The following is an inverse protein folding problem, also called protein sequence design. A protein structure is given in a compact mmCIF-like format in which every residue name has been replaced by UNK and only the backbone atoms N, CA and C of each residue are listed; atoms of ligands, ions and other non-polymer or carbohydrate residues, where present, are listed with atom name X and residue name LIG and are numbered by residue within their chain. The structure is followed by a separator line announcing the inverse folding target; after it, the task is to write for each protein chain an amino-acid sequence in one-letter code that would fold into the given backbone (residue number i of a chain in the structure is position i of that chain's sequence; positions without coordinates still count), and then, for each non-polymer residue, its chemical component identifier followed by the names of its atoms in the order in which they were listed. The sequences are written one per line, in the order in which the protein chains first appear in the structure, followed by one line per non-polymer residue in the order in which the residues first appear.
data_IF_553908028075
#
_entry.id   IF_553908028075
#
_cell.length_a   1.000
_cell.length_b   1.000
_cell.length_c   1.000
_cell.angle_alpha   90.00
_cell.angle_beta   90.00
_cell.angle_gamma   90.00
#
_symmetry.space_group_name_H-M   'P 1'
#
loop_
_entity.id
_entity.type
_entity.pdbx_description
1 polymer ?
#
# COMPACT_ATOMS: atom_id res chain seq x y z
N UNK A 1 -24.41 14.90 -1.64
CA UNK A 1 -24.08 13.85 -3.05
C UNK A 1 -23.70 12.71 -2.59
N UNK A 2 -23.85 11.87 -3.04
CA UNK A 2 -23.04 10.16 -2.62
C UNK A 2 -22.22 10.32 -4.06
N UNK A 3 -21.26 9.59 -3.31
CA UNK A 3 -20.30 9.31 -4.60
C UNK A 3 -19.89 7.44 -4.26
N UNK A 4 -20.00 6.80 -5.69
CA UNK A 4 -19.50 5.89 -5.66
C UNK A 4 -18.11 5.82 -6.06
N UNK A 5 -17.57 4.94 -4.90
CA UNK A 5 -16.30 4.61 -5.04
C UNK A 5 -15.85 2.95 -5.12
N UNK A 6 -15.03 3.26 -6.66
CA UNK A 6 -14.39 1.98 -6.92
C UNK A 6 -13.07 1.65 -6.38
N UNK A 7 -13.43 0.43 -5.34
CA UNK A 7 -11.85 0.04 -5.20
C UNK A 7 -11.42 -1.29 -5.21
N UNK A 8 -11.08 -0.66 -6.28
CA UNK A 8 -9.51 -2.21 -6.71
C UNK A 8 -8.29 -2.70 -6.46
N UNK A 9 -8.91 -3.45 -4.92
CA UNK A 9 -7.55 -4.29 -5.22
C UNK A 9 -7.52 -5.38 -5.94
N UNK A 10 -5.98 -6.39 -5.40
CA UNK A 10 -5.55 -7.29 -6.27
C UNK A 10 -6.55 -8.59 -6.12
N UNK A 11 -6.60 -8.94 -4.91
CA UNK A 11 -7.67 -10.38 -4.57
C UNK A 11 -9.17 -9.64 -4.21
N UNK A 12 -9.23 -8.35 -3.79
CA UNK A 12 -10.78 -8.16 -3.51
C UNK A 12 -11.43 -7.29 -4.20
N UNK A 13 -12.34 -6.95 -5.22
CA UNK A 13 -12.52 -5.53 -5.67
C UNK A 13 -14.32 -4.86 -4.75
N UNK A 14 -14.21 -3.51 -4.76
CA UNK A 14 -15.40 -3.72 -3.91
C UNK A 14 -15.86 -2.05 -4.57
N UNK A 15 -16.97 -1.90 -4.45
CA UNK A 15 -17.96 -0.73 -4.55
C UNK A 15 -18.25 -0.43 -3.58
N UNK A 16 -18.41 1.03 -2.57
CA UNK A 16 -19.19 1.69 -1.98
C UNK A 16 -19.63 2.96 -2.07
N UNK A 17 -21.12 3.07 -2.30
CA UNK A 17 -21.66 4.23 -1.82
C UNK A 17 -21.50 4.97 -0.83
N UNK A 18 -21.00 6.37 -0.39
CA UNK A 18 -20.82 7.14 0.12
C UNK A 18 -22.04 8.20 0.45
N UNK A 19 -22.33 8.38 1.51
CA UNK A 19 -22.82 9.58 1.83
C UNK A 19 -21.90 10.73 2.51
N UNK A 20 -22.74 11.90 2.35
CA UNK A 20 -22.02 13.26 2.87
C UNK A 20 -21.29 13.13 4.32
N UNK A 21 -22.17 12.66 5.17
CA UNK A 21 -21.70 12.02 6.34
C UNK A 21 -20.88 11.20 6.62
N UNK A 22 -20.50 10.61 5.65
CA UNK A 22 -18.84 9.58 5.66
C UNK A 22 -19.51 8.20 5.90
N UNK A 23 -20.78 7.99 5.93
CA UNK A 23 -21.23 6.39 5.85
C UNK A 23 -21.42 5.84 4.90
N UNK A 24 -21.44 4.71 4.77
CA UNK A 24 -21.21 3.86 3.89
C UNK A 24 -22.61 3.88 3.71
N UNK A 25 -23.32 3.55 2.48
CA UNK A 25 -24.70 3.33 2.21
C UNK A 25 -25.17 2.39 1.61
N UNK A 26 -24.22 1.72 0.59
CA UNK A 26 -24.03 0.09 -0.43
C UNK A 26 -22.59 -0.02 -0.65
N UNK A 27 -22.61 -1.58 -0.46
CA UNK A 27 -21.15 -2.05 -0.70
C UNK A 27 -21.76 -3.18 -1.64
N UNK A 28 -20.80 -3.64 -2.29
CA UNK A 28 -20.66 -4.81 -3.36
C UNK A 28 -19.23 -5.00 -3.58
N UNK A 29 -19.06 -6.44 -3.73
CA UNK A 29 -17.73 -7.31 -3.96
C UNK A 29 -18.05 -7.76 -4.94
N UNK A 30 -17.00 -7.96 -5.34
CA UNK A 30 -16.37 -8.75 -6.39
C UNK A 30 -14.81 -9.60 -6.38
N UNK A 31 -14.26 -10.34 -6.73
CA UNK A 31 -13.15 -11.11 -6.88
C UNK A 31 -12.53 -10.66 -8.78
N UNK A 32 -11.84 -9.80 -8.98
CA UNK A 32 -10.78 -10.07 -9.80
C UNK A 32 -10.30 -11.20 -10.36
N UNK A 33 -10.32 -11.51 -11.46
CA UNK A 33 -9.71 -12.89 -12.07
C UNK A 33 -8.59 -12.65 -12.82
N UNK A 34 -7.46 -13.37 -12.64
CA UNK A 34 -6.15 -13.41 -13.55
C UNK A 34 -6.13 -14.42 -14.15
N UNK A 35 -5.90 -14.45 -14.94
CA UNK A 35 -6.31 -15.31 -16.38
C UNK A 35 -4.40 -15.23 -17.28
N UNK A 36 -4.48 -16.64 -17.64
CA UNK A 36 -3.47 -16.88 -18.84
C UNK A 36 -3.54 -16.26 -20.21
N UNK A 37 -2.84 -15.55 -20.94
CA UNK A 37 -2.71 -15.45 -22.18
C UNK A 37 -1.56 -15.05 -22.51
N UNK A 38 -1.17 -15.55 -24.01
CA UNK A 38 0.23 -15.81 -24.24
C UNK A 38 1.10 -15.75 -23.49
N UNK A 39 1.53 -16.97 -22.57
CA UNK A 39 2.83 -17.30 -21.31
C UNK A 39 2.32 -16.20 -20.78
N UNK A 40 1.41 -15.00 -20.02
CA UNK A 40 1.41 -14.03 -19.09
C UNK A 40 0.16 -14.41 -18.59
N UNK A 41 0.22 -13.83 -16.95
CA UNK A 41 -0.86 -13.57 -16.59
C UNK A 41 -1.59 -11.86 -16.44
N UNK A 42 -2.81 -12.02 -16.74
CA UNK A 42 -3.32 -10.95 -17.47
C UNK A 42 -4.06 -10.63 -16.54
N UNK A 43 -4.61 -9.48 -16.54
CA UNK A 43 -6.43 -9.44 -15.94
C UNK A 43 -7.21 -9.36 -16.58
N UNK A 44 -8.72 -10.36 -16.33
CA UNK A 44 -9.59 -9.88 -16.72
C UNK A 44 -10.62 -8.87 -16.78
N UNK A 45 -9.87 -7.43 -17.89
CA UNK A 45 -10.43 -6.64 -17.39
C UNK A 45 -11.88 -6.87 -18.33
N UNK A 46 -12.28 -7.45 -18.99
CA UNK A 46 -13.71 -7.11 -19.02
C UNK A 46 -14.93 -7.79 -18.65
N UNK A 47 -14.23 -8.43 -17.80
CA UNK A 47 -14.80 -9.37 -16.56
C UNK A 47 -15.18 -8.35 -15.46
N UNK A 48 -14.42 -7.67 -14.97
CA UNK A 48 -14.43 -6.59 -13.82
C UNK A 48 -14.61 -5.55 -14.59
N UNK A 49 -14.60 -4.74 -15.59
CA UNK A 49 -15.27 -3.94 -16.25
C UNK A 49 -17.00 -4.35 -16.49
N UNK A 50 -17.15 -5.33 -16.55
CA UNK A 50 -18.91 -5.98 -16.82
C UNK A 50 -19.54 -5.38 -15.29
N UNK A 51 -19.00 -6.17 -14.56
CA UNK A 51 -19.71 -6.32 -13.01
C UNK A 51 -19.05 -4.62 -12.47
N UNK A 52 -18.22 -3.91 -12.81
CA UNK A 52 -17.81 -2.55 -12.25
C UNK A 52 -19.18 -1.50 -12.84
N UNK A 53 -19.72 -1.42 -14.34
CA UNK A 53 -20.56 -0.88 -15.06
C UNK A 53 -21.55 -1.15 -14.38
N UNK A 54 -22.08 -2.07 -14.25
CA UNK A 54 -23.16 -3.03 -14.12
C UNK A 54 -23.77 -2.83 -12.19
N UNK A 55 -22.46 -2.72 -11.56
CA UNK A 55 -22.73 -2.00 -10.21
C UNK A 55 -22.92 -0.96 -9.94
N UNK A 56 -22.24 -0.25 -10.70
CA UNK A 56 -22.58 1.68 -11.04
C UNK A 56 -23.67 2.31 -11.23
N UNK A 57 -24.13 1.28 -12.44
CA UNK A 57 -25.65 1.36 -12.60
C UNK A 57 -26.28 1.62 -12.10
N UNK A 58 -26.71 0.18 -11.35
CA UNK A 58 -27.40 -0.12 -9.73
C UNK A 58 -27.39 0.30 -8.74
N UNK A 59 -25.78 1.55 -8.55
CA UNK A 59 -25.91 2.19 -7.67
C UNK A 59 -26.48 3.77 -7.83
N UNK A 60 -26.35 4.09 -9.33
CA UNK A 60 -26.66 5.30 -9.50
C UNK A 60 -28.65 5.29 -9.84
N UNK A 61 -28.98 4.02 -10.02
CA UNK A 61 -30.40 4.01 -9.36
C UNK A 61 -31.21 4.23 -8.44
N UNK A 62 -30.65 3.21 -7.19
CA UNK A 62 -30.81 3.02 -6.01
C UNK A 62 -30.71 4.64 -5.48
N UNK A 63 -28.98 4.89 -5.81
CA UNK A 63 -28.68 5.96 -4.81
C UNK A 63 -28.88 7.42 -5.56
N UNK A 64 -28.70 7.16 -6.84
CA UNK A 64 -28.82 8.76 -7.22
C UNK A 64 -27.48 9.66 -6.96
N UNK A 65 -26.44 8.66 -7.03
CA UNK A 65 -24.72 8.85 -7.34
C UNK A 65 -24.55 10.04 -8.10
N UNK A 66 -23.57 10.99 -7.45
CA UNK A 66 -23.46 12.28 -8.55
C UNK A 66 -22.18 12.40 -8.95
N UNK A 67 -21.00 11.10 -8.08
CA UNK A 67 -19.93 11.29 -8.71
C UNK A 67 -19.36 10.04 -8.82
N UNK A 68 -18.10 9.40 -9.78
CA UNK A 68 -17.68 8.01 -9.50
C UNK A 68 -16.28 8.57 -9.29
N UNK A 69 -15.22 7.65 -8.15
CA UNK A 69 -14.19 7.69 -8.14
C UNK A 69 -13.43 6.42 -7.95
N UNK A 70 -12.44 6.14 -8.33
CA UNK A 70 -11.28 5.03 -8.48
C UNK A 70 -10.32 5.15 -6.90
N UNK A 71 -10.31 4.19 -6.45
CA UNK A 71 -9.31 3.83 -5.61
C UNK A 71 -8.38 2.23 -5.97
N UNK A 72 -7.10 2.29 -6.39
CA UNK A 72 -6.86 1.28 -6.41
C UNK A 72 -5.15 0.88 -6.29
N UNK A 73 -4.97 -0.49 -6.34
CA UNK A 73 -3.70 -1.03 -6.21
C UNK A 73 -2.77 -0.78 -7.08
N UNK A 74 -1.26 -0.90 -6.30
CA UNK A 74 -0.04 0.05 -7.19
C UNK A 74 0.65 -1.47 -8.01
N UNK A 75 1.43 -1.08 -8.43
CA UNK A 75 2.64 -2.07 -9.17
C UNK A 75 1.66 -2.65 -10.61
N UNK A 76 0.48 -1.88 -11.24
CA UNK A 76 0.64 -2.16 -12.27
C UNK A 76 0.07 -0.79 -13.57
N UNK A 77 0.09 -0.98 -14.59
CA UNK A 77 -0.42 0.22 -15.68
C UNK A 77 -1.37 -0.51 -16.91
N UNK A 78 -1.64 0.00 -17.16
CA UNK A 78 -2.20 0.23 -18.86
C UNK A 78 -1.70 0.81 -20.04
N UNK A 79 -1.62 0.32 -21.00
CA UNK A 79 -1.36 0.66 -22.31
C UNK A 79 -2.24 0.83 -22.92
N UNK A 80 -3.01 2.21 -23.19
CA UNK A 80 -4.09 2.63 -24.25
C UNK A 80 -4.16 3.60 -25.61
N UNK A 81 -5.09 2.65 -26.21
CA UNK A 81 -4.91 3.37 -27.40
C UNK A 81 -6.25 4.71 -27.75
N UNK A 82 -6.89 5.08 -28.85
CA UNK A 82 -8.11 5.87 -28.07
C UNK A 82 -9.30 5.47 -28.05
N UNK A 83 -9.29 3.71 -27.86
CA UNK A 83 -10.97 3.04 -27.71
C UNK A 83 -10.02 1.78 -26.44
N UNK A 84 -9.31 1.50 -26.61
CA UNK A 84 -8.62 0.16 -25.56
C UNK A 84 -7.54 0.03 -25.55
N UNK A 85 -7.56 -0.66 -24.26
CA UNK A 85 -5.88 -1.54 -24.18
C UNK A 85 -5.38 -2.22 -25.88
N UNK A 86 -4.26 -1.70 -25.58
CA UNK A 86 -3.70 -1.68 -26.64
C UNK A 86 -2.48 -3.31 -26.10
N UNK A 87 -2.41 -3.54 -24.96
CA UNK A 87 -1.83 -5.11 -24.01
C UNK A 87 -2.93 -5.21 -23.29
N UNK A 88 -3.16 -6.94 -22.97
CA UNK A 88 -4.23 -6.82 -20.96
C UNK A 88 -3.45 -6.18 -20.17
N UNK A 89 -3.96 -5.59 -18.73
CA UNK A 89 -3.24 -5.30 -17.90
C UNK A 89 -2.16 -6.74 -17.32
N UNK A 90 -0.97 -6.46 -16.82
CA UNK A 90 -0.13 -7.29 -16.66
C UNK A 90 -0.58 -8.00 -14.84
N UNK A 91 -0.38 -8.73 -14.79
CA UNK A 91 -0.18 -9.44 -13.26
C UNK A 91 0.90 -8.78 -13.20
N UNK A 92 1.30 -8.04 -11.91
CA UNK A 92 2.54 -7.71 -10.85
C UNK A 92 2.97 -9.12 -10.39
N UNK A 93 2.10 -10.24 -10.09
CA UNK A 93 2.86 -11.02 -9.16
C UNK A 93 3.87 -12.00 -10.30
N UNK A 94 4.22 -11.65 -11.05
CA UNK A 94 4.90 -12.14 -12.56
C UNK A 94 6.54 -11.67 -12.50
N UNK A 95 7.39 -12.17 -12.49
CA UNK A 95 9.30 -12.21 -12.46
C UNK A 95 9.13 -11.99 -13.57
N UNK A 96 9.43 -11.03 -14.74
CA UNK A 96 10.29 -11.09 -15.77
C UNK A 96 11.68 -12.77 -15.92
N UNK A 97 11.62 -13.53 -16.94
CA UNK A 97 12.42 -14.50 -17.34
C UNK A 97 14.14 -13.87 -16.99
N UNK A 98 15.07 -14.75 -16.13
CA UNK A 98 16.54 -14.28 -15.85
C UNK A 98 17.00 -13.78 -17.07
N UNK A 99 17.07 -13.86 -17.76
CA UNK A 99 17.68 -13.52 -18.86
C UNK A 99 17.15 -11.84 -19.73
N UNK A 100 15.71 -11.73 -19.65
CA UNK A 100 15.54 -10.45 -20.09
C UNK A 100 15.87 -9.59 -18.68
N UNK A 101 15.51 -9.91 -17.45
CA UNK A 101 15.99 -9.76 -16.16
C UNK A 101 17.39 -9.17 -15.80
N UNK A 102 18.52 -9.48 -16.51
CA UNK A 102 20.01 -9.26 -16.39
C UNK A 102 20.00 -7.97 -17.52
N UNK A 103 19.37 -7.80 -18.63
CA UNK A 103 19.10 -6.59 -19.78
C UNK A 103 18.44 -5.45 -19.01
N UNK A 104 17.34 -5.54 -18.31
CA UNK A 104 16.33 -4.69 -18.03
C UNK A 104 16.96 -4.01 -16.34
N UNK A 105 17.57 -4.63 -15.75
CA UNK A 105 17.36 -4.45 -14.54
C UNK A 105 18.86 -3.84 -14.37
N UNK A 106 20.02 -3.25 -15.46
CA UNK A 106 20.64 -2.60 -16.16
C UNK A 106 20.17 -0.97 -15.86
N UNK A 107 18.66 -0.76 -16.63
CA UNK A 107 18.25 0.57 -17.05
C UNK A 107 17.07 1.20 -16.19
N UNK A 108 16.76 0.09 -14.95
CA UNK A 108 16.18 1.05 -13.74
C UNK A 108 17.10 2.38 -13.12
N UNK A 109 16.62 3.45 -12.95
CA UNK A 109 17.29 4.34 -12.28
C UNK A 109 18.14 3.91 -10.81
N UNK A 110 18.96 4.92 -10.60
CA UNK A 110 19.41 4.50 -9.47
C UNK A 110 18.72 4.76 -8.03
N UNK A 111 18.82 4.45 -7.02
CA UNK A 111 17.67 4.62 -5.83
C UNK A 111 18.16 5.72 -5.56
N UNK A 112 19.36 6.91 -5.36
CA UNK A 112 19.08 8.34 -5.13
C UNK A 112 18.72 8.84 -6.12
N UNK A 113 17.85 8.66 -6.91
CA UNK A 113 16.99 9.46 -8.21
C UNK A 113 15.45 9.03 -7.80
N UNK A 114 15.24 7.56 -7.55
CA UNK A 114 13.87 7.50 -7.64
C UNK A 114 13.32 6.99 -5.94
N UNK A 115 14.20 6.72 -5.11
CA UNK A 115 14.09 6.44 -3.79
C UNK A 115 13.10 4.97 -4.13
N UNK A 116 13.46 4.02 -5.28
CA UNK A 116 12.74 2.89 -5.77
C UNK A 116 13.55 2.03 -5.12
N UNK A 117 13.08 0.89 -4.39
CA UNK A 117 14.54 -0.05 -4.73
C UNK A 117 14.38 -1.12 -5.72
N UNK A 118 14.70 -1.91 -5.85
CA UNK A 118 14.63 -3.51 -7.22
C UNK A 118 14.12 -4.23 -6.02
N UNK A 119 12.65 -4.31 -6.53
CA UNK A 119 11.67 -5.28 -5.78
C UNK A 119 12.12 -6.43 -6.86
N UNK A 120 11.38 -7.70 -5.90
CA UNK A 120 10.95 -8.99 -7.33
C UNK A 120 10.02 -8.83 -7.68
N UNK A 121 9.49 -9.82 -8.96
CA UNK A 121 8.16 -9.52 -9.67
C UNK A 121 8.03 -8.82 -10.22
N UNK A 122 6.60 -8.10 -10.48
CA UNK A 122 6.35 -6.75 -11.40
C UNK A 122 6.11 -5.84 -9.78
N UNK A 123 6.52 -5.75 -8.75
CA UNK A 123 6.36 -4.82 -7.77
C UNK A 123 7.06 -3.18 -8.06
N UNK A 124 8.10 -3.48 -8.98
CA UNK A 124 7.89 -2.08 -9.41
C UNK A 124 7.83 -1.74 -10.47
N UNK A 125 6.50 -1.29 -11.30
CA UNK A 125 6.04 -1.87 -12.55
C UNK A 125 6.39 -0.81 -13.87
N UNK A 126 7.48 0.33 -13.88
CA UNK A 126 8.41 0.69 -14.50
C UNK A 126 9.50 -0.45 -14.76
N UNK A 127 10.13 -1.33 -14.20
CA UNK A 127 10.77 -2.64 -14.45
C UNK A 127 9.78 -3.44 -15.37
N UNK A 128 8.42 -3.51 -14.65
CA UNK A 128 7.29 -4.48 -15.87
C UNK A 128 7.02 -4.05 -16.84
N UNK A 129 6.87 -2.67 -17.05
CA UNK A 129 7.24 -1.91 -18.04
C UNK A 129 8.62 -2.13 -19.40
N UNK A 130 9.57 -2.27 -18.83
CA UNK A 130 10.61 -2.59 -19.73
C UNK A 130 10.75 -4.26 -19.99
N UNK A 131 10.05 -4.96 -19.25
CA UNK A 131 9.63 -6.45 -19.32
C UNK A 131 9.03 -6.57 -21.03
N UNK A 132 7.66 -5.47 -20.52
CA UNK A 132 6.94 -5.68 -21.42
C UNK A 132 7.59 -5.00 -23.06
N UNK A 133 8.28 -4.15 -22.65
CA UNK A 133 8.44 -3.51 -23.80
C UNK A 133 9.61 -4.51 -24.87
N UNK A 134 10.29 -5.81 -23.95
CA UNK A 134 11.41 -6.47 -24.39
C UNK A 134 10.35 -7.68 -25.37
N UNK A 135 9.58 -7.96 -24.78
CA UNK A 135 8.71 -8.69 -25.81
C UNK A 135 7.56 -8.88 -26.57
N UNK A 136 6.98 -7.31 -25.96
CA UNK A 136 5.99 -7.01 -27.19
C UNK A 136 6.08 -5.30 -27.73
N UNK A 137 7.28 -5.05 -27.85
CA UNK A 137 7.18 -3.55 -28.31
C UNK A 137 6.05 -3.05 -29.02
N UNK A 138 5.39 -4.06 -29.93
CA UNK A 138 4.51 -3.56 -30.91
C UNK A 138 2.99 -3.24 -29.86
N UNK A 139 3.00 -3.39 -28.48
CA UNK A 139 1.94 -2.98 -27.45
C UNK A 139 2.44 -1.38 -27.20
N UNK A 140 3.42 -1.24 -26.75
CA UNK A 140 3.92 0.34 -26.97
C UNK A 140 3.98 1.56 -27.47
N UNK A 141 4.25 0.87 -29.36
CA UNK A 141 3.83 1.49 -30.50
C UNK A 141 2.25 1.84 -30.60
N UNK A 142 1.71 0.84 -30.21
CA UNK A 142 0.30 0.92 -30.91
C UNK A 142 -0.17 1.80 -29.28
N UNK A 143 -0.02 2.32 -28.29
CA UNK A 143 -0.69 3.29 -26.93
C UNK A 143 0.09 4.29 -27.26
N UNK A 144 -1.21 5.26 -27.30
CA UNK A 144 -1.42 6.66 -27.49
C UNK A 144 -0.69 6.88 -26.08
N UNK A 145 -1.56 6.34 -24.98
CA UNK A 145 -0.86 6.87 -23.15
C UNK A 145 -0.82 5.56 -22.71
N UNK A 146 -0.17 5.86 -21.69
CA UNK A 146 0.35 4.89 -20.58
C UNK A 146 -0.32 5.24 -19.39
N UNK A 147 -1.68 4.57 -18.54
CA UNK A 147 -2.32 4.90 -17.52
C UNK A 147 -1.64 4.53 -16.12
N UNK A 148 -1.87 5.21 -14.93
CA UNK A 148 -1.69 4.15 -13.72
C UNK A 148 -3.12 3.78 -13.58
N UNK A 149 -3.28 2.75 -12.94
CA UNK A 149 -4.09 1.56 -12.79
C UNK A 149 -5.43 2.51 -12.69
N UNK A 150 -5.57 3.14 -11.46
CA UNK A 150 -6.77 3.55 -10.92
C UNK A 150 -7.18 5.28 -12.07
N UNK A 151 -6.57 5.37 -12.89
CA UNK A 151 -6.16 6.52 -13.59
C UNK A 151 -6.76 5.81 -15.32
N UNK A 152 -6.23 4.36 -15.31
CA UNK A 152 -6.98 3.88 -16.71
C UNK A 152 -8.87 3.02 -16.57
N UNK A 153 -8.98 2.93 -15.13
CA UNK A 153 -10.55 3.01 -14.70
C UNK A 153 -11.55 4.16 -15.15
N UNK A 154 -10.60 5.24 -14.81
CA UNK A 154 -11.15 6.74 -14.95
C UNK A 154 -11.53 6.51 -15.90
N UNK A 155 -10.45 6.51 -16.63
CA UNK A 155 -10.56 6.87 -18.49
C UNK A 155 -11.64 6.03 -19.43
N UNK A 156 -11.60 4.73 -19.16
CA UNK A 156 -12.61 3.04 -19.38
C UNK A 156 -14.07 3.90 -18.91
N UNK A 157 -14.31 4.40 -17.61
CA UNK A 157 -15.98 5.36 -17.40
C UNK A 157 -15.80 6.80 -17.75
N UNK A 158 -15.34 6.90 -18.83
CA UNK A 158 -15.60 8.43 -19.72
C UNK A 158 -14.88 9.59 -19.18
N UNK A 159 -13.39 9.00 -18.08
CA UNK A 159 -12.67 10.21 -17.74
C UNK A 159 -11.52 10.15 -19.14
N UNK A 160 -11.34 12.32 -18.69
CA UNK A 160 -10.26 11.96 -20.09
C UNK A 160 -8.93 11.08 -19.34
N UNK A 161 -7.95 10.94 -19.86
CA UNK A 161 -6.27 10.13 -20.20
C UNK A 161 -5.75 11.54 -19.08
N UNK A 162 -5.47 10.85 -17.89
CA UNK A 162 -4.40 11.83 -17.22
C UNK A 162 -3.32 10.99 -16.36
N UNK A 163 -2.34 11.92 -15.98
CA UNK A 163 -1.55 10.75 -14.89
C UNK A 163 -1.88 11.79 -13.24
N UNK A 164 -1.85 10.90 -12.42
CA UNK A 164 -1.94 11.34 -11.04
C UNK A 164 -0.74 10.85 -10.22
N UNK A 165 0.10 11.60 -9.93
CA UNK A 165 1.65 11.81 -9.34
C UNK A 165 1.84 10.51 -8.04
N UNK A 166 0.43 10.17 -6.92
CA UNK A 166 0.92 9.82 -5.73
C UNK A 166 0.44 8.37 -6.40
N UNK A 167 0.19 7.79 -7.47
CA UNK A 167 0.44 6.45 -8.62
C UNK A 167 1.51 6.49 -8.92
N UNK A 168 2.12 7.03 -9.77
CA UNK A 168 3.53 7.06 -9.86
C UNK A 168 4.38 7.10 -9.21
N UNK A 169 4.80 8.19 -7.90
CA UNK A 169 5.61 7.82 -7.06
C UNK A 169 5.54 6.39 -5.81
N UNK A 170 4.39 5.26 -6.41
CA UNK A 170 4.66 4.70 -5.76
C UNK A 170 5.25 3.38 -6.09
N UNK A 171 6.61 3.68 -5.49
CA UNK A 171 7.92 2.68 -5.87
C UNK A 171 8.08 2.37 -7.34
N UNK A 172 7.66 2.99 -8.46
CA UNK A 172 7.58 2.69 -9.83
C UNK A 172 8.59 2.52 -10.58
N UNK A 173 9.83 3.07 -10.37
CA UNK A 173 11.28 3.71 -10.70
C UNK A 173 10.82 5.05 -12.27
N UNK A 174 9.63 5.16 -11.82
CA UNK A 174 9.10 6.45 -13.26
C UNK A 174 9.03 7.87 -12.58
N UNK A 175 9.13 8.07 -11.35
CA UNK A 175 9.27 9.23 -10.58
C UNK A 175 10.41 9.51 -9.73
N UNK A 176 11.07 10.97 -9.76
CA UNK A 176 12.09 11.10 -9.10
C UNK A 176 11.35 12.09 -7.94
N UNK A 177 11.32 11.64 -6.64
CA UNK A 177 10.58 13.02 -5.74
C UNK A 177 11.17 14.33 -5.40
N UNK A 178 12.51 14.13 -5.46
CA UNK A 178 13.65 15.24 -5.34
C UNK A 178 12.95 16.14 -6.44
N UNK A 179 12.80 15.62 -7.75
CA UNK A 179 13.05 16.88 -8.80
C UNK A 179 11.37 16.93 -9.22
N UNK A 180 10.63 16.65 -8.27
CA UNK A 180 8.44 16.13 -8.92
C UNK A 180 8.45 16.53 -9.82
N UNK A 181 9.09 15.49 -10.92
CA UNK A 181 9.37 15.34 -12.63
C UNK A 181 9.20 13.70 -12.52
N UNK A 182 9.09 13.41 -13.67
CA UNK A 182 9.42 11.77 -13.86
C UNK A 182 10.79 11.64 -13.99
N UNK A 183 11.36 10.13 -13.42
CA UNK A 183 12.84 9.54 -13.72
C UNK A 183 13.57 9.97 -14.88
N UNK A 184 14.38 9.36 -14.95
CA UNK A 184 15.29 9.28 -15.90
C UNK A 184 14.97 7.89 -16.92
N UNK A 185 14.36 7.22 -16.42
CA UNK A 185 13.70 6.05 -16.80
C UNK A 185 12.87 6.20 -18.22
N UNK A 186 11.92 6.99 -17.37
CA UNK A 186 10.97 7.73 -18.62
C UNK A 186 11.34 8.26 -19.89
N UNK A 187 12.52 9.37 -19.61
CA UNK A 187 13.03 10.18 -20.52
C UNK A 187 14.39 9.01 -21.77
N UNK A 188 14.89 8.33 -21.28
CA UNK A 188 15.79 7.08 -21.59
C UNK A 188 14.65 6.02 -22.32
N UNK A 189 13.49 5.93 -21.95
CA UNK A 189 12.63 5.30 -23.07
C UNK A 189 11.76 5.86 -23.52
N UNK A 190 11.92 6.81 -23.86
CA UNK A 190 11.13 7.93 -24.69
C UNK A 190 9.43 7.82 -24.55
N UNK A 191 9.36 7.44 -22.95
CA UNK A 191 7.76 7.32 -22.57
C UNK A 191 7.29 8.75 -22.19
N UNK A 192 7.59 9.81 -22.12
CA UNK A 192 7.13 11.05 -21.85
C UNK A 192 5.95 11.40 -22.80
N UNK A 193 6.27 11.52 -23.73
CA UNK A 193 5.11 11.90 -24.80
C UNK A 193 3.99 10.75 -24.80
N UNK A 194 4.30 9.66 -24.15
CA UNK A 194 3.08 9.25 -23.39
C UNK A 194 2.26 8.96 -22.75
N UNK A 195 3.14 10.11 -21.98
CA UNK A 195 2.30 9.90 -20.71
C UNK A 195 1.63 11.15 -20.13
N UNK A 196 0.21 11.00 -20.22
CA UNK A 196 -0.60 12.22 -20.03
C UNK A 196 -0.54 13.59 -19.21
N UNK A 197 -1.81 14.78 -19.20
CA UNK A 197 -0.92 15.48 -17.84
C UNK A 197 -1.42 15.07 -17.13
N UNK A 198 -1.03 16.06 -16.21
CA UNK A 198 -1.34 15.49 -14.81
C UNK A 198 -2.46 16.42 -14.33
N UNK A 199 -3.26 15.74 -13.47
CA UNK A 199 -4.53 15.92 -12.82
C UNK A 199 -4.30 15.39 -11.23
N UNK A 200 -4.65 16.17 -10.58
CA UNK A 200 -4.85 16.04 -9.03
C UNK A 200 -5.95 14.88 -8.71
N UNK A 201 -5.85 14.35 -8.05
CA UNK A 201 -6.53 12.79 -7.19
C UNK A 201 -7.66 13.58 -6.78
N UNK A 202 -8.76 12.98 -7.15
CA UNK A 202 -9.86 13.76 -6.80
C UNK A 202 -10.72 14.67 -7.87
N UNK A 203 -9.98 15.44 -8.67
CA UNK A 203 -10.29 16.01 -10.05
C UNK A 203 -11.63 15.63 -10.75
N UNK A 204 -12.66 16.41 -10.87
CA UNK A 204 -12.99 15.90 -12.14
C UNK A 204 -12.47 15.43 -13.53
N UNK A 205 -12.56 14.31 -14.16
CA UNK A 205 -11.57 14.49 -15.57
C UNK A 205 -12.81 14.39 -16.90
N UNK A 206 -14.02 14.03 -16.46
CA UNK A 206 -15.20 13.63 -16.99
C UNK A 206 -16.14 13.66 -16.47
N UNK A 207 -17.47 12.76 -17.41
CA UNK A 207 -18.77 12.90 -17.22
C UNK A 207 -19.36 11.63 -17.94
N UNK A 208 -19.82 10.89 -17.28
CA UNK A 208 -20.95 9.90 -17.98
C UNK A 208 -22.43 9.45 -17.36
N UNK A 209 -23.04 9.03 -18.20
CA UNK A 209 -24.41 8.91 -17.67
C UNK A 209 -25.07 7.84 -17.78
N UNK A 210 -25.02 7.37 -16.32
CA UNK A 210 -25.37 5.40 -15.50
C UNK A 210 -27.04 5.79 -15.03
N UNK A 211 -27.29 4.29 -15.12
CA UNK A 211 -28.46 4.34 -14.52
C UNK A 211 -29.92 4.28 -15.69
N UNK A 212 -30.65 3.65 -15.09
CA UNK A 212 -32.08 3.67 -16.06
C UNK A 212 -32.70 5.14 -16.82
N UNK A 213 -32.37 5.69 -15.50
CA UNK A 213 -32.68 7.20 -15.85
C UNK A 213 -31.98 7.98 -16.74
N UNK A 214 -30.44 7.71 -16.99
CA UNK A 214 -29.36 7.88 -18.06
C UNK A 214 -28.88 9.49 -16.98
N UNK A 215 -28.65 9.62 -15.86
CA UNK A 215 -28.74 10.94 -14.53
C UNK A 215 -26.87 10.89 -15.34
N UNK A 216 -26.46 12.13 -15.43
CA UNK A 216 -25.09 12.52 -15.14
C UNK A 216 -24.35 12.17 -14.10
N UNK A 217 -23.06 11.58 -13.89
CA UNK A 217 -22.25 11.08 -12.80
C UNK A 217 -20.34 12.03 -13.51
N UNK A 218 -20.03 12.75 -12.34
CA UNK A 218 -19.10 12.92 -12.60
C UNK A 218 -17.85 11.93 -12.27
N UNK A 219 -17.04 11.95 -13.49
CA UNK A 219 -15.99 10.71 -13.11
C UNK A 219 -14.60 11.60 -12.72
N UNK A 220 -14.23 11.25 -11.63
CA UNK A 220 -12.96 11.58 -10.74
C UNK A 220 -11.64 10.87 -10.86
N UNK A 221 -10.70 11.71 -11.02
CA UNK A 221 -8.92 10.83 -11.40
C UNK A 221 -9.06 10.43 -9.81
N UNK A 222 -8.61 9.33 -10.32
CA UNK A 222 -8.42 7.97 -8.97
C UNK A 222 -7.26 8.37 -8.86
N UNK A 223 -7.01 7.47 -7.64
CA UNK A 223 -5.95 7.40 -6.43
C UNK A 223 -5.37 5.90 -6.65
N UNK A 224 -4.16 5.90 -5.71
CA UNK A 224 -3.86 4.72 -5.15
C UNK A 224 -3.67 4.70 -3.71
N UNK A 225 -4.48 3.25 -3.64
CA UNK A 225 -5.54 3.01 -2.29
C UNK A 225 -4.46 3.56 -0.83
N UNK A 226 -2.95 3.46 -1.04
CA UNK A 226 -2.41 3.30 0.39
C UNK A 226 -2.12 5.26 0.52
N UNK A 227 -1.97 5.46 -0.69
CA UNK A 227 -2.58 7.33 -0.72
C UNK A 227 -3.71 7.79 -0.13
N UNK A 228 -4.58 7.03 -0.86
CA UNK A 228 -6.02 7.46 -0.32
C UNK A 228 -6.29 7.47 1.36
N UNK A 229 -5.54 5.92 1.80
CA UNK A 229 -5.74 6.16 3.57
C UNK A 229 -4.73 6.59 3.88
N UNK A 230 -3.54 7.39 3.62
CA UNK A 230 -2.94 8.19 4.11
C UNK A 230 -3.85 9.27 4.44
N UNK A 231 -4.35 10.12 2.85
CA UNK A 231 -5.00 11.65 2.76
C UNK A 231 -6.24 11.15 4.05
N UNK A 232 -6.86 10.14 4.12
CA UNK A 232 -8.03 10.27 5.09
C UNK A 232 -7.53 10.66 6.90
N UNK A 233 -6.62 10.42 6.59
CA UNK A 233 -6.61 10.81 8.29
C UNK A 233 -5.26 12.11 8.08
N UNK A 234 -4.44 12.40 7.20
CA UNK A 234 -3.94 14.05 6.78
C UNK A 234 -4.77 14.89 7.07
N UNK A 235 -6.20 14.94 6.36
CA UNK A 235 -7.15 16.11 6.38
C UNK A 235 -7.46 16.66 7.83
N UNK A 236 -7.85 15.49 8.76
CA UNK A 236 -8.33 15.45 9.73
C UNK A 236 -7.52 16.65 11.12
N UNK A 237 -6.84 17.35 10.64
CA UNK A 237 -5.75 18.19 11.26
C UNK A 237 -5.09 18.00 12.76
N UNK A 238 -4.64 16.69 12.37
CA UNK A 238 -4.02 15.85 13.54
C UNK A 238 -2.98 16.12 13.73
N UNK A 239 -2.04 17.42 12.84
CA UNK A 239 -0.70 17.58 13.33
C UNK A 239 0.53 16.62 12.03
N UNK A 240 1.52 17.09 11.95
CA UNK A 240 1.92 15.73 11.30
C UNK A 240 2.37 14.34 12.17
N UNK A 241 1.88 13.64 11.41
CA UNK A 241 1.37 12.17 11.61
C UNK A 241 2.11 10.62 10.66
N UNK A 242 2.19 9.89 11.30
CA UNK A 242 3.22 8.59 10.81
C UNK A 242 1.91 7.60 10.76
N UNK A 243 1.18 6.72 9.74
CA UNK A 243 0.56 6.36 9.76
C UNK A 243 1.05 4.47 9.69
N UNK A 244 0.43 3.83 10.56
CA UNK A 244 0.94 2.26 10.64
C UNK A 244 -0.19 1.36 9.73
N UNK A 245 -0.01 0.95 8.71
CA UNK A 245 -0.98 -0.09 7.93
C UNK A 245 -0.89 -1.45 8.46
N UNK A 246 -1.62 -1.91 9.05
CA UNK A 246 -1.55 -3.51 8.91
C UNK A 246 -2.42 -4.49 8.61
N UNK A 247 -1.42 -5.02 7.60
CA UNK A 247 -2.22 -6.27 7.32
C UNK A 247 -1.19 -7.27 6.41
N UNK A 248 -1.46 -8.06 5.10
CA UNK A 248 -0.23 -9.00 4.85
C UNK A 248 1.04 -8.29 4.84
N UNK A 249 1.14 -7.51 4.21
CA UNK A 249 2.28 -6.26 4.63
C UNK A 249 1.87 -5.27 5.67
N UNK A 250 2.92 -5.35 6.68
CA UNK A 250 3.13 -3.77 7.71
C UNK A 250 3.68 -2.88 7.05
N UNK A 251 3.08 -1.70 6.31
CA UNK A 251 3.57 -0.38 6.02
C UNK A 251 3.77 0.68 6.91
N UNK A 252 4.50 1.37 7.23
CA UNK A 252 4.67 2.54 7.77
C UNK A 252 5.43 3.94 7.44
N UNK A 253 4.36 4.74 6.97
CA UNK A 253 4.53 6.36 6.50
C UNK A 253 4.90 7.20 7.11
N UNK A 254 6.00 7.59 6.84
CA UNK A 254 6.65 8.85 7.76
C UNK A 254 6.38 10.12 7.10
N UNK A 255 5.70 11.12 6.38
CA UNK A 255 5.98 12.11 5.32
C UNK A 255 7.19 13.17 6.01
N UNK A 256 8.07 13.01 7.64
CA UNK A 256 8.86 13.92 8.14
C UNK A 256 9.70 13.10 8.37
N UNK A 257 9.93 11.90 7.66
CA UNK A 257 11.70 11.40 7.80
C UNK A 257 12.94 12.00 6.14
N UNK A 258 13.70 12.62 7.13
CA UNK A 258 14.69 12.72 5.60
C UNK A 258 14.83 11.51 5.05
N UNK A 259 15.10 12.03 3.52
CA UNK A 259 15.34 11.54 2.60
C UNK A 259 16.70 10.34 2.44
N UNK A 260 17.56 11.38 3.00
CA UNK A 260 18.60 10.81 3.43
C UNK A 260 19.00 9.63 4.32
N UNK A 261 18.05 9.24 5.28
CA UNK A 261 17.66 8.54 6.36
C UNK A 261 17.10 6.87 5.47
N UNK A 262 16.90 6.69 4.29
CA UNK A 262 16.51 5.63 4.02
C UNK A 262 17.60 4.64 3.32
N UNK A 263 17.43 3.54 3.91
CA UNK A 263 18.41 2.59 3.63
C UNK A 263 17.58 1.52 2.25
N UNK A 264 18.28 1.56 1.38
CA UNK A 264 17.79 0.60 0.21
C UNK A 264 18.10 -0.99 0.53
N UNK A 265 18.54 -1.41 1.52
CA UNK A 265 18.54 -3.25 1.85
C UNK A 265 17.85 -3.09 2.81
N UNK A 266 16.61 -2.33 3.68
CA UNK A 266 16.12 -2.23 4.64
C UNK A 266 14.39 -2.09 4.18
N UNK A 267 14.34 -2.23 2.95
CA UNK A 267 13.06 -2.25 2.17
C UNK A 267 12.37 -0.98 2.67
N UNK A 268 13.30 0.17 2.41
CA UNK A 268 12.81 1.47 2.78
C UNK A 268 12.59 1.97 1.46
N UNK A 269 11.62 2.87 1.25
CA UNK A 269 11.42 3.68 -0.23
C UNK A 269 10.84 4.77 -0.02
N UNK A 270 10.58 5.86 -1.10
CA UNK A 270 9.68 7.18 -0.88
C UNK A 270 8.47 6.54 -1.84
N UNK A 271 7.06 6.64 -1.42
CA UNK A 271 5.82 6.90 -2.06
C UNK A 271 5.66 8.62 -2.23
N UNK A 272 4.66 9.26 -3.01
CA UNK A 272 4.04 10.83 -2.82
C UNK A 272 2.70 10.32 -2.89
N UNK A 273 2.58 11.25 -1.80
CA UNK A 273 0.95 11.97 -1.48
C UNK A 273 0.04 12.56 -2.57
N UNK A 274 -0.81 13.05 -2.29
CA UNK A 274 -1.68 13.67 -4.05
C UNK A 274 -1.67 14.33 -3.97
N UNK A 275 -0.71 15.65 -3.12
CA UNK A 275 -0.26 16.83 -3.23
C UNK A 275 1.12 16.86 -4.08
N UNK A 276 1.87 15.54 -4.34
CA UNK A 276 3.24 15.30 -4.96
C UNK A 276 4.35 15.84 -3.91
N UNK A 277 3.83 15.22 -2.48
CA UNK A 277 4.89 15.00 -1.75
C UNK A 277 5.58 14.19 -1.06
N UNK A 278 6.91 14.15 -0.78
CA UNK A 278 7.61 12.36 -0.34
C UNK A 278 6.75 12.06 0.86
N UNK A 279 6.85 10.54 0.86
CA UNK A 279 6.18 9.96 1.77
C UNK A 279 6.70 8.98 2.02
N UNK A 280 8.22 9.12 2.31
CA UNK A 280 9.23 8.08 2.98
C UNK A 280 8.60 6.70 3.53
N UNK A 281 8.70 5.56 3.36
CA UNK A 281 8.07 4.35 3.93
C UNK A 281 8.87 3.10 4.03
N UNK A 282 8.69 2.36 4.77
CA UNK A 282 9.01 1.49 5.40
C UNK A 282 8.14 0.37 5.82
N UNK A 283 8.57 -1.33 5.41
CA UNK A 283 7.88 -2.35 4.64
C UNK A 283 8.30 -3.26 5.76
N UNK A 284 7.19 -4.37 6.36
CA UNK A 284 7.84 -6.00 5.97
C UNK A 284 6.47 -6.49 6.44
N UNK A 285 6.50 -7.66 5.51
CA UNK A 285 5.73 -9.08 5.62
C UNK A 285 4.63 -9.10 7.20
N UNK A 286 4.50 -8.28 7.91
CA UNK A 286 4.17 -8.40 9.44
C UNK A 286 2.84 -9.35 9.24
N UNK A 287 1.91 -9.22 8.40
CA UNK A 287 0.53 -10.33 8.62
C UNK A 287 1.01 -11.68 8.32
N UNK A 288 1.83 -11.72 7.37
CA UNK A 288 2.71 -13.22 6.84
C UNK A 288 3.54 -13.76 7.91
N UNK A 289 4.27 -12.92 8.42
CA UNK A 289 5.19 -13.37 9.49
C UNK A 289 4.38 -13.86 10.93
N UNK A 290 3.30 -12.54 10.65
CA UNK A 290 2.42 -13.13 12.47
C UNK A 290 2.04 -14.62 11.71
N UNK A 291 1.17 -14.70 10.72
CA UNK A 291 0.34 -16.35 10.66
C UNK A 291 1.48 -17.70 10.91
N UNK A 292 2.83 -17.33 10.14
CA UNK A 292 3.95 -18.25 10.22
C UNK A 292 3.95 -18.59 12.22
N UNK A 293 4.31 -17.28 12.31
CA UNK A 293 4.52 -17.42 14.23
C UNK A 293 3.71 -18.16 14.70
N UNK A 294 2.29 -17.22 14.41
CA UNK A 294 1.40 -18.07 15.70
C UNK A 294 0.81 -19.39 15.46
N UNK A 295 0.74 -19.97 13.92
CA UNK A 295 0.43 -20.97 13.18
C UNK A 295 -0.98 -21.41 12.60
N UNK A 296 -1.33 -19.43 12.57
CA UNK A 296 -2.67 -19.40 11.55
C UNK A 296 -3.64 -19.51 12.65
N UNK A 297 -3.45 -18.54 13.31
CA UNK A 297 -4.01 -18.09 14.50
C UNK A 297 -5.23 -16.90 14.66
N UNK A 298 -6.51 -17.46 14.70
CA UNK A 298 -7.59 -16.53 14.36
C UNK A 298 -8.57 -16.14 15.66
N UNK A 299 -7.52 -16.61 16.75
CA UNK A 299 -8.70 -16.06 18.13
C UNK A 299 -7.68 -14.44 18.73
N UNK A 300 -8.67 -14.03 19.29
CA UNK A 300 -8.56 -13.18 20.73
C UNK A 300 -6.93 -13.90 21.06
N UNK A 301 -6.35 -12.83 21.62
CA UNK A 301 -4.96 -13.26 22.58
C UNK A 301 -5.28 -12.68 23.53
N UNK A 302 -5.13 -12.92 24.87
CA UNK A 302 -5.17 -12.40 26.03
C UNK A 302 -4.16 -12.09 26.38
N UNK A 303 -4.55 -10.91 27.27
CA UNK A 303 -3.20 -10.30 27.73
C UNK A 303 -2.47 -11.16 28.40
N UNK A 304 -2.99 -11.71 29.31
CA UNK A 304 -1.76 -12.86 30.33
C UNK A 304 -1.40 -13.12 29.43
N UNK A 305 -1.87 -13.54 28.29
CA UNK A 305 -0.35 -14.97 27.51
C UNK A 305 0.53 -13.89 26.80
N UNK A 306 0.45 -12.81 26.70
CA UNK A 306 1.22 -11.84 26.35
C UNK A 306 2.45 -11.54 27.72
N UNK A 307 1.74 -11.16 28.65
CA UNK A 307 2.28 -11.02 29.87
C UNK A 307 3.41 -12.68 30.24
N UNK A 308 2.85 -13.53 30.24
CA UNK A 308 3.70 -14.97 29.92
C UNK A 308 4.85 -14.96 28.77
N UNK A 309 4.69 -14.84 27.90
CA UNK A 309 5.67 -14.88 26.84
C UNK A 309 7.09 -13.94 27.39
N UNK A 310 6.57 -12.61 27.82
CA UNK A 310 7.46 -11.67 28.44
C UNK A 310 8.65 -12.20 29.62
N UNK A 311 8.20 -12.86 30.16
CA UNK A 311 8.02 -13.67 31.14
C UNK A 311 9.21 -14.65 31.19
N UNK A 312 8.90 -15.41 30.40
CA UNK A 312 9.47 -16.84 29.78
C UNK A 312 10.49 -16.27 29.16
N UNK A 313 10.41 -15.06 28.39
CA UNK A 313 11.79 -14.66 27.61
C UNK A 313 11.63 -15.28 26.02
N UNK A 314 10.21 -15.55 25.96
CA UNK A 314 10.08 -16.29 24.61
C UNK A 314 10.19 -15.49 23.58
N UNK A 315 10.94 -15.54 22.58
CA UNK A 315 10.52 -14.55 21.50
C UNK A 315 10.34 -15.11 19.86
N UNK A 316 10.60 -14.19 18.81
CA UNK A 316 11.03 -14.72 17.59
C UNK A 316 11.58 -13.89 17.29
N UNK A 317 12.85 -14.34 16.49
CA UNK A 317 13.65 -13.57 15.85
C UNK A 317 13.51 -13.57 14.08
N UNK A 318 13.47 -12.49 13.65
CA UNK A 318 13.37 -12.16 12.31
C UNK A 318 14.35 -13.24 11.09
N UNK A 319 14.40 -13.59 9.95
CA UNK A 319 12.73 -13.71 9.09
C UNK A 319 11.88 -14.46 9.04
N UNK A 320 10.82 -14.20 8.80
CA UNK A 320 9.80 -15.51 8.93
C UNK A 320 9.02 -15.27 7.56
N UNK A 321 9.57 -13.84 6.70
CA UNK A 321 9.40 -14.07 5.34
C UNK A 321 10.44 -13.16 4.68
N UNK A 322 10.28 -13.00 3.45
CA UNK A 322 11.33 -12.57 2.49
C UNK A 322 10.74 -10.81 2.68
N UNK A 323 11.86 -9.55 2.58
CA UNK A 323 11.86 -8.47 2.61
C UNK A 323 11.70 -8.19 4.10
N UNK A 324 11.38 -6.70 4.15
CA UNK A 324 11.47 -6.43 5.31
C UNK A 324 12.92 -5.33 6.05
N UNK A 325 13.31 -5.13 7.06
CA UNK A 325 14.29 -3.84 7.57
C UNK A 325 15.31 -4.99 7.96
N UNK A 326 15.23 -6.53 8.59
CA UNK A 326 16.29 -7.38 8.55
C UNK A 326 15.94 -8.42 7.67
N UNK A 327 16.07 -8.41 6.41
CA UNK A 327 15.99 -8.97 5.51
C UNK A 327 17.23 -10.11 5.89
N UNK A 328 16.99 -11.41 4.30
CA UNK A 328 18.16 -12.01 4.33
C UNK A 328 18.77 -13.26 5.59
N UNK A 329 17.59 -13.20 6.51
CA UNK A 329 17.62 -13.73 7.82
C UNK A 329 16.51 -15.15 7.82
N UNK A 330 17.19 -16.09 8.40
CA UNK A 330 16.20 -17.53 8.54
C UNK A 330 15.56 -16.88 10.16
N UNK A 331 14.21 -17.13 10.15
CA UNK A 331 13.24 -16.95 11.55
C UNK A 331 13.64 -17.93 12.34
N UNK A 332 13.31 -17.86 13.66
CA UNK A 332 13.73 -18.89 14.85
C UNK A 332 12.83 -18.33 16.26
N UNK A 333 11.83 -19.49 16.70
CA UNK A 333 11.62 -18.80 17.97
C UNK A 333 12.88 -19.44 19.37
N UNK A 334 13.15 -18.40 19.89
CA UNK A 334 13.93 -18.51 21.19
C UNK A 334 12.96 -18.48 22.31
N UNK A 335 13.49 -19.68 23.28
CA UNK A 335 13.03 -19.67 24.60
C UNK A 335 11.52 -20.93 24.47
N UNK A 336 11.35 -21.19 25.43
CA UNK A 336 9.89 -22.03 25.21
C UNK A 336 8.70 -21.55 24.82
N UNK A 337 8.01 -22.39 24.16
CA UNK A 337 6.41 -22.39 24.00
C UNK A 337 5.55 -23.25 24.86
N UNK A 338 4.70 -22.76 25.54
CA UNK A 338 3.94 -23.73 26.42
C UNK A 338 2.50 -24.42 25.36
N UNK A 339 1.77 -23.41 24.41
CA UNK A 339 1.06 -23.34 24.43
C UNK A 339 0.36 -22.60 23.02
N UNK A 340 -0.45 -22.98 22.28
CA UNK A 340 -1.05 -22.29 20.92
C UNK A 340 -1.22 -20.69 21.04
N UNK A 341 -1.95 -20.47 21.95
CA UNK A 341 -1.97 -18.90 22.41
C UNK A 341 -1.37 -18.32 22.97
N UNK A 342 -0.01 -18.79 23.42
CA UNK A 342 1.33 -18.19 24.15
C UNK A 342 2.30 -18.03 22.62
N UNK A 343 2.01 -19.11 21.62
CA UNK A 343 2.23 -18.63 20.57
C UNK A 343 1.90 -17.61 19.28
N UNK A 344 0.95 -17.57 19.71
CA UNK A 344 -0.14 -15.84 18.98
C UNK A 344 0.84 -15.13 19.96
N UNK A 345 1.07 -15.07 20.67
CA UNK A 345 1.25 -13.65 21.97
C UNK A 345 2.51 -13.88 21.42
N UNK A 346 3.77 -14.56 20.91
CA UNK A 346 4.99 -14.18 21.03
C UNK A 346 5.04 -13.55 19.45
N UNK A 347 4.18 -14.07 18.78
CA UNK A 347 3.52 -13.77 17.21
C UNK A 347 3.86 -11.77 16.96
N UNK A 348 2.75 -11.65 18.03
CA UNK A 348 2.14 -10.50 18.10
C UNK A 348 3.05 -9.41 18.68
N UNK A 349 3.87 -9.79 19.81
CA UNK A 349 5.37 -9.27 20.23
C UNK A 349 6.07 -8.79 19.21
N UNK A 350 6.49 -10.07 18.49
CA UNK A 350 7.42 -9.83 17.16
C UNK A 350 7.00 -8.87 16.13
N UNK A 351 5.76 -8.67 15.77
CA UNK A 351 4.92 -7.72 15.10
C UNK A 351 5.25 -5.65 16.15
N UNK A 352 5.23 -6.00 17.01
CA UNK A 352 5.25 -4.82 18.01
C UNK A 352 6.27 -4.62 17.72
N UNK A 353 7.37 -5.71 18.04
CA UNK A 353 8.86 -5.20 18.11
C UNK A 353 9.44 -4.41 16.52
N UNK A 354 9.42 -5.26 15.66
CA UNK A 354 9.44 -4.96 14.04
C UNK A 354 8.96 -3.64 13.69
N UNK A 355 7.23 -3.32 14.40
CA UNK A 355 7.32 -1.91 13.99
C UNK A 355 7.82 -0.73 14.89
N UNK A 356 8.12 -0.72 16.27
CA UNK A 356 9.06 0.43 17.04
C UNK A 356 10.74 -0.14 16.18
N UNK A 357 10.99 -1.37 15.76
CA UNK A 357 12.78 -0.89 14.99
C UNK A 357 11.89 -0.19 13.59
N UNK A 358 10.88 -0.28 12.72
CA UNK A 358 10.91 0.18 11.90
C UNK A 358 10.36 1.89 12.20
N UNK A 359 9.71 2.37 13.34
CA UNK A 359 9.75 3.95 13.64
C UNK A 359 10.92 4.51 13.67
N UNK A 360 11.74 3.45 13.94
CA UNK A 360 13.06 4.43 14.43
C UNK A 360 13.94 4.86 13.39
N UNK A 361 14.13 3.54 12.80
CA UNK A 361 14.41 3.45 11.22
C UNK A 361 14.01 4.96 10.51
N UNK A 362 12.92 4.66 10.40
CA UNK A 362 11.88 6.23 9.55
C UNK A 362 11.85 6.98 10.28
N UNK A 363 12.73 7.30 11.29
CA UNK A 363 12.83 8.92 12.25
C UNK A 363 11.55 8.60 12.91
N UNK A 364 10.45 8.40 12.97
CA UNK A 364 9.09 8.53 13.50
C UNK A 364 9.00 9.26 15.10
N UNK A 365 8.64 10.14 15.20
CA UNK A 365 8.81 10.65 16.65
C UNK A 365 7.04 11.68 16.43
N UNK A 366 6.53 11.43 15.61
CA UNK A 366 5.10 12.60 15.29
C UNK A 366 4.03 11.40 15.86
N UNK A 367 2.77 11.61 15.97
CA UNK A 367 1.39 10.60 16.73
C UNK A 367 1.49 9.82 15.54
N UNK A 368 1.40 8.17 15.69
CA UNK A 368 1.15 7.20 15.21
C UNK A 368 -0.13 6.65 14.88
N UNK A 369 -0.71 6.36 13.69
CA UNK A 369 -1.85 6.01 13.24
C UNK A 369 -1.85 4.73 13.25
N UNK A 370 -2.16 3.83 14.28
CA UNK A 370 -2.31 2.21 14.00
C UNK A 370 -3.39 1.80 13.16
N UNK A 371 -3.50 1.42 12.02
CA UNK A 371 -4.78 0.74 11.18
C UNK A 371 -4.38 -0.38 10.92
N UNK A 372 -5.59 -1.02 10.49
CA UNK A 372 -5.61 -2.49 9.81
C UNK A 372 -5.93 -3.88 10.57
N UNK A 373 -6.09 -5.09 10.57
CA UNK A 373 -6.76 -6.36 10.90
C UNK A 373 -5.56 -6.43 11.90
N UNK A 374 -4.49 -6.55 11.83
CA UNK A 374 -3.43 -7.21 12.63
C UNK A 374 -3.95 -6.41 14.39
N UNK A 375 -4.33 -5.13 14.25
CA UNK A 375 -4.84 -3.86 15.21
C UNK A 375 -6.18 -4.28 15.82
N UNK A 376 -6.53 -5.58 15.56
CA UNK A 376 -8.01 -5.62 15.69
C UNK A 376 -8.02 -5.99 17.45
N UNK A 377 -9.00 -4.88 17.92
CA UNK A 377 -9.01 -5.05 19.34
C UNK A 377 -8.02 -4.33 20.06
N UNK A 378 -7.22 -3.95 19.60
CA UNK A 378 -6.60 -2.38 20.04
C UNK A 378 -5.21 -2.98 20.75
N UNK A 379 -5.13 -4.00 20.92
CA UNK A 379 -3.98 -4.64 21.56
C UNK A 379 -2.60 -4.65 21.17
N UNK A 380 -2.25 -4.59 19.67
CA UNK A 380 -1.15 -4.08 18.89
C UNK A 380 -0.69 -2.67 19.32
N UNK A 381 -1.42 -1.72 18.98
CA UNK A 381 -1.72 -0.28 19.12
C UNK A 381 -1.24 0.18 20.73
N UNK A 382 -1.69 -0.48 21.82
CA UNK A 382 -1.35 -0.10 23.10
C UNK A 382 -0.18 -1.19 23.49
N UNK A 383 0.44 -2.01 23.14
CA UNK A 383 2.00 -2.60 23.06
C UNK A 383 2.73 -1.52 22.38
N UNK A 384 2.57 -1.02 21.65
CA UNK A 384 3.24 0.13 20.59
C UNK A 384 3.43 1.11 21.42
N UNK A 385 2.38 2.25 21.76
CA UNK A 385 2.13 3.08 23.06
C UNK A 385 3.38 2.47 24.36
N UNK A 386 3.17 1.21 24.48
CA UNK A 386 3.97 1.02 26.17
C UNK A 386 5.74 0.88 25.92
N UNK A 387 5.58 0.56 24.45
CA UNK A 387 7.25 0.74 23.79
C UNK A 387 7.76 1.96 23.83
N UNK A 388 7.15 2.70 23.49
CA UNK A 388 7.16 3.89 23.14
C UNK A 388 6.40 5.36 23.94
N UNK A 389 6.72 5.43 25.01
CA UNK A 389 5.90 6.06 26.15
C UNK A 389 6.18 8.03 26.30
N UNK A 390 6.74 7.97 25.16
CA UNK A 390 7.11 9.47 24.76
C UNK A 390 6.39 10.05 23.41
N UNK A 391 5.87 9.38 22.89
CA UNK A 391 4.94 9.42 21.50
C UNK A 391 3.46 9.14 21.44
N UNK A 392 2.47 9.50 20.88
CA UNK A 392 1.11 9.59 21.40
C UNK A 392 0.66 8.35 19.95
N UNK A 393 -0.18 7.87 20.30
CA UNK A 393 -0.64 6.64 19.29
C UNK A 393 -1.75 6.69 19.15
N UNK A 394 -2.87 6.33 18.36
CA UNK A 394 -4.13 6.46 17.93
C UNK A 394 -4.61 5.51 17.48
N UNK A 395 -5.61 5.22 16.97
CA UNK A 395 -6.31 3.93 16.55
C UNK A 395 -7.10 4.16 15.62
N UNK A 396 -7.28 3.57 13.98
CA UNK A 396 -7.17 3.82 13.04
C UNK A 396 -9.00 4.00 13.12
N UNK A 397 -9.89 4.42 12.41
CA UNK A 397 -11.13 4.59 12.56
C UNK A 397 -12.07 3.90 11.99
N UNK A 398 -11.59 3.48 10.39
CA UNK A 398 -12.25 2.97 9.46
C UNK A 398 -11.56 1.61 8.85
N UNK A 399 -12.21 0.07 8.64
CA UNK A 399 -11.11 -0.65 7.97
C UNK A 399 -11.56 -0.71 6.56
N UNK A 400 -11.76 0.46 6.02
CA UNK A 400 -11.94 0.90 4.58
C UNK A 400 -11.32 1.74 3.86
N UNK A 401 -10.19 2.47 5.21
CA UNK A 401 -9.46 3.25 4.67
C UNK A 401 -9.01 3.87 3.31
N UNK A 402 -8.77 3.20 2.52
CA UNK A 402 -8.83 3.51 1.01
C UNK A 402 -10.11 4.09 0.40
N UNK A 403 -10.77 3.78 0.36
CA UNK A 403 -11.78 4.01 0.04
C UNK A 403 -12.46 5.27 0.86
N UNK A 404 -12.74 4.98 1.68
CA UNK A 404 -12.59 6.38 2.82
C UNK A 404 -11.91 7.61 2.01
N UNK A 405 -10.80 7.36 2.54
CA UNK A 405 -9.41 8.50 1.66
C UNK A 405 -10.45 9.05 0.63
N UNK A 406 -10.57 7.57 -0.54
CA UNK A 406 -10.97 8.37 -2.21
C UNK A 406 -12.13 9.11 -2.33
N UNK A 407 -13.13 8.80 -1.13
CA UNK A 407 -14.24 9.40 -1.05
C UNK A 407 -14.27 11.00 -1.21
N UNK A 408 -13.51 11.13 0.46
CA UNK A 408 -13.08 12.23 1.11
C UNK A 408 -12.62 13.10 -0.61
N UNK A 409 -11.53 12.69 -1.64
CA UNK A 409 -10.73 13.43 -2.73
C UNK A 409 -11.94 13.75 -3.31
N UNK A 410 -12.93 13.52 -4.05
CA UNK A 410 -13.53 13.15 -4.84
C UNK A 410 -14.76 14.39 -4.11
N UNK A 411 -15.27 14.47 -2.55
CA UNK A 411 -16.37 15.18 -1.85
C UNK A 411 -14.83 16.96 -2.17
N UNK A 412 -14.16 16.88 -1.16
CA UNK A 412 -13.23 17.71 -1.69
C UNK A 412 -12.81 18.50 -3.21
N UNK A 413 -13.15 17.94 -4.13
CA UNK A 413 -12.62 18.61 -5.31
C UNK A 413 -13.69 19.23 -5.89
N UNK A 414 -14.93 19.46 -5.39
CA UNK A 414 -16.29 19.83 -5.56
C UNK A 414 -16.45 20.63 -4.85
N UNK A 415 -15.66 21.15 -3.64
CA UNK A 415 -15.97 22.24 -2.31
C UNK A 415 -17.42 21.48 -1.34
N UNK A 416 -17.06 20.03 -1.52
CA UNK A 416 -18.18 19.77 -0.41
C UNK A 416 -16.98 18.83 0.99
N UNK A 417 -17.52 19.19 2.16
CA UNK A 417 -17.50 18.71 3.49
C UNK A 417 -17.70 17.29 3.01
N UNK A 418 -16.86 16.45 4.05
CA UNK A 418 -16.74 14.74 4.19
C UNK A 418 -16.61 14.35 5.30
N UNK A 419 -17.55 13.76 6.49
CA UNK A 419 -17.08 14.01 7.83
C UNK A 419 -16.42 12.37 7.93
N UNK A 420 -15.50 12.20 7.78
CA UNK A 420 -14.84 10.96 8.13
C UNK A 420 -14.73 10.55 9.56
N UNK A 421 -14.81 9.44 10.49
CA UNK A 421 -14.35 9.29 11.31
C UNK A 421 -13.11 9.43 12.02
N UNK A 422 -12.99 10.03 12.79
CA UNK A 422 -11.46 10.18 13.93
C UNK A 422 -10.91 9.08 14.56
N UNK A 423 -9.80 8.70 14.16
CA UNK A 423 -9.23 8.33 15.14
C UNK A 423 -9.06 8.51 16.53
N UNK A 424 -9.06 7.10 17.04
CA UNK A 424 -9.13 7.57 18.67
C UNK A 424 -7.93 7.27 19.63
N UNK A 425 -7.37 8.33 20.51
CA UNK A 425 -6.26 8.31 21.88
C UNK A 425 -6.15 6.15 21.98
N UNK A 426 -5.09 6.27 21.93
CA UNK A 426 -4.71 4.23 22.66
C UNK A 426 -4.29 4.70 23.57
N UNK A 427 -4.37 4.07 24.65
CA UNK A 427 -4.40 3.80 26.01
C UNK A 427 -2.63 2.90 26.12
N UNK A 428 -1.92 3.07 26.29
CA UNK A 428 -0.69 2.12 26.64
C UNK A 428 -1.05 1.00 27.64
N UNK A 429 -0.31 -0.14 27.24
CA UNK A 429 -0.62 -1.36 27.95
C UNK A 429 0.08 -1.48 29.13
N UNK A 430 -0.06 -1.83 30.08
CA UNK A 430 0.60 -2.16 31.27
C UNK A 430 1.38 -3.51 31.25
N UNK A 431 2.42 -3.78 30.94
CA UNK A 431 3.35 -5.49 30.74
C UNK A 431 4.25 -5.03 31.47
N UNK A 432 4.60 -5.94 32.61
CA UNK A 432 5.58 -5.73 33.24
C UNK A 432 7.24 -6.50 32.43
N UNK A 433 8.30 -5.86 32.47
CA UNK A 433 9.44 -6.14 31.54
C UNK A 433 9.14 -5.79 30.24
N UNK A 434 8.32 -5.25 29.77
CA UNK A 434 8.56 -5.22 28.26
C UNK A 434 9.75 -4.30 27.62
N UNK A 435 10.16 -3.73 27.94
CA UNK A 435 11.19 -3.10 27.68
C UNK A 435 12.59 -3.35 27.71
N UNK A 436 12.70 -3.82 28.88
CA UNK A 436 13.91 -5.21 28.92
C UNK A 436 13.73 -6.03 27.44
N UNK A 437 12.05 -6.93 27.61
CA UNK A 437 12.00 -8.11 26.17
C UNK A 437 12.48 -7.08 25.35
N UNK A 438 12.12 -5.95 24.65
CA UNK A 438 12.39 -5.21 23.69
C UNK A 438 14.30 -4.73 23.26
N UNK A 439 14.83 -4.99 24.16
CA UNK A 439 16.31 -4.44 24.70
C UNK A 439 16.97 -5.83 24.56
N UNK A 440 16.65 -7.04 25.24
CA UNK A 440 17.57 -8.48 24.85
C UNK A 440 16.65 -9.18 23.84
N UNK A 441 15.20 -8.47 23.00
CA UNK A 441 15.41 -8.77 21.57
C UNK A 441 16.35 -7.96 20.28
N UNK A 442 16.24 -6.62 20.96
CA UNK A 442 17.09 -5.95 19.73
C UNK A 442 18.57 -6.41 20.09
N UNK A 443 19.57 -6.97 21.13
CA UNK A 443 20.82 -7.40 21.03
C UNK A 443 20.94 -8.51 20.91
N UNK A 444 19.75 -9.47 20.75
CA UNK A 444 19.98 -10.84 19.54
C UNK A 444 20.09 -10.21 18.38
N UNK A 445 19.20 -9.50 17.85
CA UNK A 445 19.27 -9.24 16.28
C UNK A 445 20.78 -8.43 15.98
N UNK A 446 21.28 -7.67 16.97
CA UNK A 446 22.64 -7.25 16.40
C UNK A 446 23.61 -8.12 16.47
N UNK A 447 23.67 -9.30 17.75
CA UNK A 447 24.83 -9.89 17.70
C UNK A 447 24.73 -10.80 16.46
N UNK A 448 23.65 -11.39 15.89
CA UNK A 448 23.90 -12.07 14.54
C UNK A 448 24.38 -11.46 13.35
N UNK A 449 23.87 -9.97 13.33
CA UNK A 449 24.64 -9.26 12.46
C UNK A 449 25.94 -9.62 12.14
N UNK A 450 27.05 -9.42 13.56
CA UNK A 450 28.13 -9.64 13.66
C UNK A 450 28.83 -10.94 13.02
N UNK A 451 27.91 -11.77 13.63
CA UNK A 451 28.59 -13.02 13.27
C UNK A 451 28.36 -13.56 11.66
N UNK A 452 26.85 -13.06 11.08
CA UNK A 452 27.02 -13.23 9.27
C UNK A 452 27.69 -12.40 8.75
N UNK A 453 28.08 -11.30 9.34
CA UNK A 453 29.30 -10.64 8.34
C UNK A 453 30.70 -10.93 8.78
N UNK A 454 31.09 -11.93 9.32
CA UNK A 454 32.51 -12.33 9.75
C UNK A 454 32.04 -13.62 9.11
N UNK A 455 30.85 -14.77 8.99
CA UNK A 455 31.31 -15.77 8.01
C UNK A 455 31.22 -15.52 6.51
N UNK A 456 30.54 -14.15 5.96
CA UNK A 456 30.52 -13.84 4.86
C UNK A 456 31.71 -13.08 4.11
N UNK A 457 32.92 -12.77 5.41
CA UNK A 457 34.18 -12.31 4.79
C UNK A 457 34.82 -13.71 4.94
N UNK A 458 34.71 -14.90 5.23
CA UNK A 458 35.71 -15.26 5.20
C UNK A 458 35.59 -16.85 4.21
N UNK A 459 34.38 -16.29 3.38
CA UNK A 459 34.32 -16.92 1.66
C UNK A 459 34.42 -16.30 0.77
#
# INVERSE_FOLDING_TARGET
MKVAVLDFGKTNSKLFVFGQDGRIVDERRTKPDWIRKGGLSVLDEAALHDWALHAVDEAADAHGIEGLMVSGHGCTFALVDDTALTHPILDYEQEPPADIAARIDRRIPDFAETFSPRLPLGFNYGRHMLWLKEVEPGAFSAAKAILGYPQYWSWRFGGRAVSEVSYLGCHSHLWAPRKRDFSSLVDAEGWRGQMPAFARAGAVTGERRFGRAGKPVAIHNGVHDSNAALHAYRRQDLGPVTVVSTGTWVIVLNPDCPLEALDRERDMLVNVDVDGGPVPTIRFMGGREFAVISGDWQGVIAPASIQRAIVAGTMALPSFAPGGPLSGRTGEIVGPVSDAEERAAVALLYVALMIDLSLDLIRSSNTVIVDGGLNTGGLLAALLAALRPGQPFMQGATLEGSATGAAALAFESVGREFAAETPEPVRAADFKGLDRYRDDWRGLIAGRQIAGAAEGAAQ
#
